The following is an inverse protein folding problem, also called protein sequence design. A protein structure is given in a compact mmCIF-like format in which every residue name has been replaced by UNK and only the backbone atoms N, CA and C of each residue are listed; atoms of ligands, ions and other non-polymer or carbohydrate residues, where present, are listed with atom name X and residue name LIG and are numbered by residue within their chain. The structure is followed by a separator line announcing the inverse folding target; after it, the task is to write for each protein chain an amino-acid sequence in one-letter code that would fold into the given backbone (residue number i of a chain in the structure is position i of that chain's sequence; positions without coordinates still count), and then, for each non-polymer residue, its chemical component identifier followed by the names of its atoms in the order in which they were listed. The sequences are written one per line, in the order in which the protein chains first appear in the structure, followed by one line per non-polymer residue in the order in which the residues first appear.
data_IF_003693640952
#
_entry.id   IF_003693640952
#
_cell.length_a   1.000
_cell.length_b   1.000
_cell.length_c   1.000
_cell.angle_alpha   90.00
_cell.angle_beta   90.00
_cell.angle_gamma   90.00
#
_symmetry.space_group_name_H-M   'P 1'
#
loop_
_entity.id
_entity.type
_entity.pdbx_description
1 polymer ?
#
# COMPACT_ATOMS: atom_id res chain seq x y z
N UNK A 1 -40.71 -33.85 -34.62
CA UNK A 1 -40.17 -32.84 -34.76
C UNK A 1 -39.08 -32.18 -36.05
N UNK A 2 -39.53 -32.37 -37.51
CA UNK A 2 -39.67 -31.67 -38.38
C UNK A 2 -40.32 -30.61 -39.20
N UNK A 3 -41.62 -30.74 -38.04
CA UNK A 3 -42.53 -29.61 -38.49
C UNK A 3 -42.44 -28.49 -37.75
N UNK A 4 -41.71 -28.44 -36.51
CA UNK A 4 -41.73 -27.26 -35.78
C UNK A 4 -40.41 -26.30 -36.46
N UNK A 5 -39.29 -27.31 -36.74
CA UNK A 5 -38.33 -26.28 -37.40
C UNK A 5 -38.82 -25.26 -39.21
N UNK A 6 -39.78 -25.98 -39.58
CA UNK A 6 -40.38 -25.08 -40.78
C UNK A 6 -41.31 -24.00 -39.89
N UNK A 7 -41.80 -24.18 -39.08
CA UNK A 7 -42.51 -23.21 -38.36
C UNK A 7 -41.97 -22.05 -37.32
N UNK A 8 -40.71 -22.10 -37.07
CA UNK A 8 -39.65 -21.49 -36.68
C UNK A 8 -38.79 -20.74 -37.91
N UNK A 9 -38.57 -21.16 -39.13
CA UNK A 9 -37.84 -20.76 -40.16
C UNK A 9 -38.91 -19.80 -40.89
N UNK A 10 -40.35 -19.40 -41.01
CA UNK A 10 -41.36 -19.19 -41.48
C UNK A 10 -41.58 -17.95 -40.81
N UNK A 11 -41.27 -17.95 -39.27
CA UNK A 11 -41.90 -16.62 -38.52
C UNK A 11 -40.60 -16.00 -38.51
N UNK A 12 -39.08 -16.42 -38.63
CA UNK A 12 -38.06 -15.35 -38.42
C UNK A 12 -38.16 -14.46 -40.17
N UNK A 13 -38.91 -14.56 -40.88
CA UNK A 13 -38.92 -13.90 -42.64
C UNK A 13 -40.55 -13.10 -42.53
N UNK A 14 -41.11 -13.24 -41.47
CA UNK A 14 -42.28 -11.92 -41.85
C UNK A 14 -42.15 -11.27 -40.41
N UNK A 15 -41.34 -11.30 -39.64
CA UNK A 15 -41.01 -10.36 -38.45
C UNK A 15 -40.02 -10.12 -38.05
N UNK A 16 -39.05 -9.91 -39.26
CA UNK A 16 -37.61 -8.98 -39.23
C UNK A 16 -37.45 -7.89 -39.36
N UNK A 17 -36.88 -6.71 -38.20
CA UNK A 17 -37.21 -5.25 -38.12
C UNK A 17 -36.20 -5.08 -39.59
N UNK A 18 -37.03 -4.16 -40.08
CA UNK A 18 -36.92 -3.73 -41.19
C UNK A 18 -35.82 -2.67 -41.81
N UNK A 19 -34.49 -2.86 -41.75
CA UNK A 19 -33.55 -2.02 -41.87
C UNK A 19 -33.86 -0.97 -43.35
N UNK A 20 -33.66 -0.04 -41.74
CA UNK A 20 -33.71 1.57 -42.44
C UNK A 20 -32.34 1.68 -43.05
N UNK A 21 -31.52 1.91 -44.40
CA UNK A 21 -30.70 2.53 -44.56
C UNK A 21 -31.46 4.02 -44.81
N UNK A 22 -30.91 5.33 -44.09
CA UNK A 22 -30.76 6.43 -44.53
C UNK A 22 -29.10 7.26 -44.46
N UNK A 23 -29.32 7.59 -45.67
CA UNK A 23 -27.79 7.94 -46.23
C UNK A 23 -28.11 9.27 -46.14
N UNK A 24 -27.88 10.55 -45.45
CA UNK A 24 -27.68 12.03 -45.58
C UNK A 24 -26.48 12.15 -44.36
N UNK A 25 -25.09 12.31 -44.62
CA UNK A 25 -24.91 14.12 -44.85
C UNK A 25 -24.12 14.47 -44.26
N UNK A 26 -22.89 15.03 -43.89
CA UNK A 26 -21.70 15.59 -43.17
C UNK A 26 -22.77 16.76 -42.83
N UNK A 27 -21.94 17.00 -41.07
CA UNK A 27 -22.06 18.47 -41.11
C UNK A 27 -20.69 18.88 -40.07
N UNK A 28 -19.79 18.50 -39.98
CA UNK A 28 -18.69 19.23 -38.87
C UNK A 28 -19.41 19.77 -37.82
N UNK A 29 -19.04 19.80 -36.65
CA UNK A 29 -19.23 20.52 -35.39
C UNK A 29 -17.86 20.38 -34.63
N UNK A 30 -16.80 20.38 -34.69
CA UNK A 30 -15.84 19.63 -33.74
C UNK A 30 -15.51 20.77 -32.85
N UNK A 31 -16.34 20.89 -31.60
CA UNK A 31 -15.92 22.32 -30.64
C UNK A 31 -14.52 21.43 -29.54
N UNK A 32 -13.65 22.62 -30.18
CA UNK A 32 -12.32 22.00 -29.90
C UNK A 32 -12.35 21.47 -28.19
N UNK A 33 -12.83 22.06 -27.44
CA UNK A 33 -13.00 21.37 -26.02
C UNK A 33 -13.22 20.06 -25.78
N UNK A 34 -14.28 19.23 -26.47
CA UNK A 34 -14.35 18.03 -26.36
C UNK A 34 -12.98 16.72 -26.44
N UNK A 35 -12.01 17.56 -27.27
CA UNK A 35 -10.79 16.37 -27.59
C UNK A 35 -9.67 16.41 -26.10
N UNK A 36 -10.11 17.46 -25.14
CA UNK A 36 -8.72 17.15 -23.68
C UNK A 36 -10.04 16.24 -23.12
N UNK A 37 -11.37 16.24 -23.01
CA UNK A 37 -11.87 15.48 -21.89
C UNK A 37 -11.99 13.61 -22.56
N UNK A 38 -10.75 12.90 -21.86
CA UNK A 38 -11.12 11.58 -21.68
C UNK A 38 -10.94 10.20 -22.45
N UNK A 39 -9.24 10.70 -22.88
CA UNK A 39 -9.05 9.07 -23.36
C UNK A 39 -8.93 7.92 -22.10
N UNK A 40 -8.77 8.09 -21.13
CA UNK A 40 -8.95 7.13 -19.55
C UNK A 40 -10.40 6.94 -19.43
N UNK A 41 -11.44 8.12 -19.73
CA UNK A 41 -12.84 6.90 -19.50
C UNK A 41 -13.44 6.85 -21.00
N UNK A 42 -12.82 6.82 -22.20
CA UNK A 42 -12.89 5.88 -23.30
C UNK A 42 -12.53 4.78 -23.13
N UNK A 43 -11.50 4.24 -22.51
CA UNK A 43 -10.78 3.42 -22.22
C UNK A 43 -11.44 2.17 -21.53
N UNK A 44 -12.16 2.77 -20.68
CA UNK A 44 -13.29 2.03 -19.48
C UNK A 44 -14.53 1.59 -20.03
N UNK A 45 -15.17 2.26 -21.38
CA UNK A 45 -15.91 2.06 -22.17
C UNK A 45 -15.74 0.83 -23.13
N UNK A 46 -14.42 0.45 -23.37
CA UNK A 46 -14.34 -0.93 -24.04
C UNK A 46 -14.32 -2.05 -23.67
N UNK A 47 -15.01 -2.32 -22.14
CA UNK A 47 -14.74 -3.11 -21.76
C UNK A 47 -13.67 -4.02 -20.97
N UNK A 48 -12.39 -3.96 -21.41
CA UNK A 48 -11.19 -3.41 -20.68
C UNK A 48 -10.91 -2.76 -19.38
N UNK A 49 -11.92 -2.22 -18.63
CA UNK A 49 -12.09 -1.53 -17.60
C UNK A 49 -11.66 -2.57 -16.21
N UNK A 50 -9.95 -2.28 -16.12
CA UNK A 50 -9.26 -2.72 -15.15
C UNK A 50 -9.51 -1.98 -13.61
N UNK A 51 -11.08 -2.21 -13.81
CA UNK A 51 -11.73 -1.39 -11.73
C UNK A 51 -11.36 -2.40 -10.85
N UNK A 52 -10.41 -1.40 -9.82
CA UNK A 52 -10.00 -2.12 -8.55
C UNK A 52 -11.11 -3.04 -7.68
N UNK A 53 -11.62 -3.91 -7.93
CA UNK A 53 -12.39 -4.50 -7.18
C UNK A 53 -12.89 -4.73 -5.61
N UNK A 54 -11.82 -4.34 -5.37
CA UNK A 54 -11.28 -4.21 -4.11
C UNK A 54 -9.89 -2.92 -3.51
N UNK A 55 -10.19 -2.31 -2.39
CA UNK A 55 -8.66 -1.53 -2.07
C UNK A 55 -8.66 -2.09 -0.68
N UNK A 56 -6.90 -2.48 -0.58
CA UNK A 56 -6.62 -2.90 0.62
C UNK A 56 -5.48 -1.68 1.12
N UNK A 57 -5.84 -1.08 2.22
CA UNK A 57 -5.00 -0.14 2.83
C UNK A 57 -4.04 -0.41 4.36
N UNK A 58 -3.02 -0.15 4.35
CA UNK A 58 -2.17 -0.43 5.26
C UNK A 58 -1.88 0.58 5.74
N UNK A 59 -2.05 1.52 7.09
CA UNK A 59 -1.42 2.70 7.86
C UNK A 59 -0.78 2.53 9.25
N UNK A 60 -0.40 3.63 9.75
CA UNK A 60 0.16 3.65 11.07
C UNK A 60 1.44 4.80 10.99
N UNK A 61 1.79 4.96 12.55
CA UNK A 61 2.54 5.99 12.27
C UNK A 61 4.19 5.21 13.35
N UNK A 62 5.16 6.29 12.74
CA UNK A 62 6.22 6.07 13.02
C UNK A 62 6.65 7.06 14.25
N UNK A 63 6.89 6.92 15.67
CA UNK A 63 7.35 7.80 16.54
C UNK A 63 8.87 7.54 17.16
N UNK A 64 9.41 8.17 17.54
CA UNK A 64 11.15 8.20 18.17
C UNK A 64 10.87 8.43 20.05
N UNK A 65 10.63 7.69 21.02
CA UNK A 65 10.59 7.52 22.09
C UNK A 65 11.78 7.96 22.91
N UNK A 66 12.17 9.16 22.95
CA UNK A 66 13.60 9.70 23.92
C UNK A 66 13.13 9.67 25.43
N UNK A 67 14.36 8.81 25.84
CA UNK A 67 13.82 8.94 27.45
C UNK A 67 13.84 10.19 27.93
N UNK A 68 12.58 10.34 28.79
CA UNK A 68 12.01 11.47 29.49
C UNK A 68 11.81 12.67 28.94
N UNK A 69 11.05 12.38 27.65
CA UNK A 69 10.61 13.62 26.52
C UNK A 69 9.59 13.11 25.63
N UNK A 70 9.04 14.02 25.24
CA UNK A 70 7.80 13.47 24.41
C UNK A 70 8.08 12.96 23.16
N UNK A 71 7.52 11.94 22.89
CA UNK A 71 7.72 11.26 21.37
C UNK A 71 7.62 11.98 20.23
N UNK A 72 8.73 12.06 19.45
CA UNK A 72 8.82 13.06 17.90
C UNK A 72 8.47 12.17 16.62
N UNK A 73 7.97 12.59 16.00
CA UNK A 73 7.87 12.22 14.69
C UNK A 73 8.27 11.79 13.79
N UNK A 74 9.00 10.49 13.06
CA UNK A 74 10.01 10.16 12.41
C UNK A 74 9.80 10.65 10.74
N UNK A 75 9.78 11.58 10.22
CA UNK A 75 9.86 11.87 8.77
C UNK A 75 10.67 11.51 7.71
N UNK A 76 10.54 10.60 6.61
CA UNK A 76 11.89 10.15 5.62
C UNK A 76 12.04 9.04 5.63
N UNK A 77 11.63 8.38 6.93
CA UNK A 77 11.96 6.67 7.25
C UNK A 77 10.87 6.06 6.25
N UNK A 78 12.05 5.03 5.70
CA UNK A 78 11.76 3.76 4.79
C UNK A 78 11.14 2.78 5.27
N UNK A 79 9.93 2.25 5.49
CA UNK A 79 8.55 1.15 5.79
C UNK A 79 8.47 0.06 5.03
N UNK A 80 8.36 -0.95 5.03
CA UNK A 80 7.65 -1.86 4.67
C UNK A 80 6.64 -3.15 4.81
N UNK A 81 5.92 -3.26 4.21
CA UNK A 81 4.97 -4.38 4.38
C UNK A 81 5.28 -5.49 4.01
N UNK A 82 5.00 -6.41 4.70
CA UNK A 82 5.81 -7.83 4.67
C UNK A 82 4.69 -9.14 4.58
N UNK A 83 4.43 -9.55 3.57
CA UNK A 83 3.03 -10.53 3.57
C UNK A 83 3.71 -11.98 3.00
N UNK A 84 3.51 -12.70 4.18
CA UNK A 84 4.08 -14.17 3.43
C UNK A 84 2.92 -15.33 3.63
N UNK A 85 2.43 -15.94 2.62
CA UNK A 85 1.50 -16.80 2.63
C UNK A 85 2.08 -17.78 2.85
N UNK A 86 1.93 -18.32 3.89
CA UNK A 86 2.10 -20.19 4.24
C UNK A 86 3.62 -20.12 4.55
N UNK A 87 3.41 -21.67 5.43
CA UNK A 87 5.38 -21.78 5.86
C UNK A 87 6.50 -21.84 5.51
N UNK A 88 6.16 -21.95 3.80
CA UNK A 88 7.05 -22.72 2.87
C UNK A 88 7.57 -21.77 1.76
N UNK A 89 6.60 -20.29 1.33
CA UNK A 89 7.02 -19.41 -0.02
C UNK A 89 8.25 -19.22 0.37
N UNK A 90 9.44 -18.71 -0.23
CA UNK A 90 10.80 -18.11 0.06
C UNK A 90 10.04 -16.73 -0.11
N UNK A 91 9.31 -16.54 -1.32
CA UNK A 91 8.69 -15.17 -1.85
C UNK A 91 7.71 -14.36 -0.89
N UNK A 92 8.44 -13.61 -0.21
CA UNK A 92 7.72 -12.67 0.82
C UNK A 92 7.02 -11.26 -0.23
N UNK A 93 5.51 -10.81 -0.68
CA UNK A 93 5.60 -9.64 -1.36
C UNK A 93 5.62 -8.78 -0.65
N UNK A 94 6.86 -7.70 -0.95
CA UNK A 94 6.80 -6.57 -0.26
C UNK A 94 6.89 -5.07 -0.83
N UNK A 95 6.53 -4.53 0.04
CA UNK A 95 6.00 -3.20 -0.45
C UNK A 95 6.41 -1.99 0.22
N UNK A 96 7.40 -1.24 -0.50
CA UNK A 96 7.74 -0.39 0.31
C UNK A 96 7.18 1.38 0.42
N UNK A 97 7.20 1.90 1.35
CA UNK A 97 6.51 3.10 1.25
C UNK A 97 8.10 4.24 2.03
N UNK A 98 7.63 5.36 2.59
CA UNK A 98 8.31 6.60 3.42
C UNK A 98 7.17 7.52 4.25
N UNK A 99 7.97 7.27 5.09
CA UNK A 99 7.02 8.02 6.40
C UNK A 99 6.80 9.85 6.00
N UNK A 100 5.86 9.95 6.45
CA UNK A 100 5.82 11.40 5.97
C UNK A 100 6.10 12.47 7.50
N UNK A 101 6.31 13.98 7.21
CA UNK A 101 5.76 15.04 7.97
C UNK A 101 5.19 14.32 9.21
N UNK A 102 4.57 14.02 9.50
CA UNK A 102 3.61 13.14 11.16
C UNK A 102 4.26 12.07 11.45
N UNK A 103 5.37 11.22 10.07
CA UNK A 103 5.54 10.32 10.68
C UNK A 103 4.94 9.12 10.25
N UNK A 104 3.69 9.52 9.65
CA UNK A 104 2.42 8.39 9.28
C UNK A 104 2.74 7.73 7.90
N UNK A 105 2.86 6.92 7.47
CA UNK A 105 2.42 5.88 6.21
C UNK A 105 2.05 5.23 6.00
N UNK A 106 1.45 5.10 4.74
CA UNK A 106 0.27 4.80 3.99
C UNK A 106 0.56 3.54 3.18
N UNK A 107 0.65 2.61 2.65
CA UNK A 107 0.59 1.48 1.81
C UNK A 107 -0.80 1.15 0.89
N UNK A 108 -1.25 1.14 -0.20
CA UNK A 108 -2.21 0.86 -0.97
C UNK A 108 -1.15 -0.91 -1.72
N UNK A 109 -2.06 -2.09 -1.16
CA UNK A 109 -1.38 -2.97 -1.54
C UNK A 109 -2.29 -3.15 -3.24
N UNK A 110 -0.83 -4.12 -3.49
CA UNK A 110 -1.23 -4.70 -4.98
C UNK A 110 -2.64 -5.86 -5.09
N UNK A 111 -3.02 -6.02 -6.24
CA UNK A 111 -4.38 -6.85 -6.06
C UNK A 111 -4.34 -7.84 -5.92
N UNK A 112 -3.17 -8.37 -6.61
CA UNK A 112 -2.63 -10.45 -5.75
C UNK A 112 -2.46 -10.49 -3.97
N UNK A 113 -2.90 -9.60 -3.55
CA UNK A 113 -3.16 -9.24 -1.68
C UNK A 113 -4.45 -9.50 -1.33
N UNK A 114 -5.15 -8.96 -2.73
CA UNK A 114 -6.70 -8.18 -2.08
C UNK A 114 -7.30 -10.08 -1.84
N UNK A 115 -7.22 -10.60 -2.62
CA UNK A 115 -8.00 -12.39 -2.93
C UNK A 115 -7.30 -12.44 -1.36
N UNK A 116 -6.38 -12.56 -0.78
CA UNK A 116 -6.06 -13.41 0.84
C UNK A 116 -6.96 -13.03 1.97
N UNK A 117 -7.80 -13.89 2.64
CA UNK A 117 -8.36 -13.78 3.86
C UNK A 117 -7.41 -13.51 4.79
N UNK A 118 -7.24 -13.23 6.04
CA UNK A 118 -6.99 -12.37 7.19
C UNK A 118 -5.56 -12.21 6.97
N UNK A 119 -5.28 -11.19 6.22
CA UNK A 119 -3.88 -10.55 6.27
C UNK A 119 -3.40 -9.94 7.07
N UNK A 120 -4.17 -10.15 8.91
CA UNK A 120 -3.50 -9.38 9.99
C UNK A 120 -2.25 -10.60 10.23
N UNK A 121 -3.16 -12.02 9.81
CA UNK A 121 -2.15 -13.19 10.31
C UNK A 121 -0.42 -13.51 9.44
N UNK A 122 -0.54 -12.83 8.29
CA UNK A 122 0.37 -13.18 7.70
C UNK A 122 1.07 -12.06 7.10
N UNK A 123 0.72 -11.01 7.02
CA UNK A 123 1.67 -9.41 6.72
C UNK A 123 1.78 -8.43 8.05
N UNK A 124 3.09 -8.14 8.48
CA UNK A 124 4.15 -7.16 9.11
C UNK A 124 4.27 -6.25 8.55
N UNK A 125 4.60 -4.97 9.53
CA UNK A 125 5.19 -3.65 9.13
C UNK A 125 6.71 -3.99 9.83
N UNK A 126 7.79 -3.37 8.58
CA UNK A 126 9.18 -3.50 9.31
C UNK A 126 9.70 -1.86 8.77
N UNK A 127 10.34 -1.52 9.58
CA UNK A 127 10.96 -0.28 9.35
C UNK A 127 12.27 -0.73 8.71
N UNK A 128 12.64 0.01 7.65
CA UNK A 128 13.81 -0.66 6.02
C UNK A 128 14.76 0.04 6.76
N UNK A 129 14.70 1.48 7.31
CA UNK A 129 16.03 2.50 6.83
C UNK A 129 15.36 4.02 7.84
N UNK A 130 16.20 4.12 8.53
CA UNK A 130 15.86 5.67 8.88
C UNK A 130 16.14 6.74 8.14
N UNK A 131 15.98 7.89 8.35
CA UNK A 131 16.63 8.76 7.45
C UNK A 131 17.60 9.31 8.15
N UNK A 132 18.62 10.16 7.34
CA UNK A 132 20.04 10.53 7.69
C UNK A 132 20.10 11.22 8.79
N UNK A 133 20.89 11.54 9.93
CA UNK A 133 20.83 11.67 11.16
C UNK A 133 20.03 11.57 12.16
N UNK A 134 18.97 11.05 11.68
CA UNK A 134 17.71 10.83 12.90
C UNK A 134 18.65 10.38 14.22
N UNK A 135 17.84 10.68 15.10
CA UNK A 135 18.54 11.08 16.67
C UNK A 135 17.73 9.11 17.04
N UNK A 136 17.33 8.39 16.23
CA UNK A 136 16.83 6.97 16.59
C UNK A 136 17.91 5.73 16.45
N UNK A 137 17.44 5.04 17.04
CA UNK A 137 18.15 3.90 16.63
C UNK A 137 17.17 2.90 15.38
N UNK A 138 17.75 1.89 14.73
CA UNK A 138 16.93 1.74 13.53
C UNK A 138 16.70 0.36 14.48
N UNK A 139 15.07 -0.31 14.40
CA UNK A 139 14.77 -1.03 14.85
C UNK A 139 15.49 -2.25 14.19
N UNK A 140 15.99 -3.10 14.75
CA UNK A 140 17.25 -3.90 14.62
C UNK A 140 16.40 -5.42 14.14
N UNK A 141 16.74 -5.94 12.96
CA UNK A 141 16.67 -6.71 12.18
C UNK A 141 15.81 -8.00 12.87
N UNK A 142 14.16 -7.52 13.47
CA UNK A 142 13.56 -8.61 14.25
C UNK A 142 12.07 -7.90 14.34
N UNK A 143 12.03 -6.54 14.62
CA UNK A 143 11.00 -6.17 15.24
C UNK A 143 10.17 -5.87 14.55
N UNK A 144 9.09 -6.54 13.68
CA UNK A 144 8.77 -6.59 12.72
C UNK A 144 7.12 -6.21 13.35
N UNK A 145 6.08 -5.49 13.22
CA UNK A 145 5.19 -5.03 13.73
C UNK A 145 3.76 -5.43 13.24
N UNK A 146 3.19 -6.78 13.45
CA UNK A 146 2.14 -7.25 13.09
C UNK A 146 0.54 -5.81 12.44
N UNK A 147 0.23 -6.46 11.76
CA UNK A 147 -1.64 -5.29 11.09
C UNK A 147 -2.48 -6.19 11.69
N UNK A 148 -3.48 -5.41 11.88
CA UNK A 148 -5.01 -5.22 12.67
C UNK A 148 -5.75 -5.05 11.44
N UNK A 149 -6.83 -5.89 11.46
CA UNK A 149 -8.08 -5.12 10.36
C UNK A 149 -8.46 -4.09 11.28
N UNK A 150 -8.87 -2.71 10.96
CA UNK A 150 -9.22 -1.38 11.77
C UNK A 150 -11.02 -0.97 10.76
N UNK A 151 -11.12 -1.51 9.90
CA UNK A 151 -12.34 -1.35 8.82
C UNK A 151 -12.49 -2.06 7.51
N UNK A 152 -13.74 -1.84 7.50
CA UNK A 152 -13.99 -3.58 6.27
C UNK A 152 -15.61 -2.31 5.73
N UNK A 153 -15.69 -2.07 4.48
CA UNK A 153 -16.73 -1.67 3.99
C UNK A 153 -16.79 -1.17 2.15
N UNK A 154 -17.81 -1.43 1.60
CA UNK A 154 -17.78 -0.71 0.14
C UNK A 154 -16.43 -1.42 -0.71
N UNK A 155 -16.32 -2.87 -0.36
CA UNK A 155 -14.99 -3.00 -1.36
C UNK A 155 -13.76 -2.76 -0.80
N UNK A 156 -13.26 -1.89 0.07
CA UNK A 156 -12.28 -1.63 1.16
C UNK A 156 -12.18 -1.91 2.04
N UNK A 157 -10.64 -2.47 2.69
CA UNK A 157 -10.56 -3.22 4.03
C UNK A 157 -9.43 -2.31 4.50
N UNK A 158 -9.56 -1.48 5.31
CA UNK A 158 -8.45 -1.01 6.21
C UNK A 158 -7.37 -1.58 7.11
N UNK A 159 -6.25 -1.73 7.23
CA UNK A 159 -5.65 -2.66 8.08
C UNK A 159 -4.49 -1.10 9.02
N UNK A 160 -4.13 -1.49 10.20
CA UNK A 160 -3.66 -0.61 11.24
C UNK A 160 -2.35 -1.04 11.71
N UNK A 161 -0.89 -0.79 11.84
CA UNK A 161 0.04 -1.16 12.52
C UNK A 161 0.20 -0.41 13.45
N UNK A 162 -0.87 0.43 13.60
CA UNK A 162 -0.93 1.45 15.29
C UNK A 162 0.37 2.02 15.00
N UNK A 163 0.95 2.51 16.12
CA UNK A 163 2.23 3.50 16.34
C UNK A 163 3.38 2.42 16.58
N UNK A 164 4.51 2.71 15.51
CA UNK A 164 6.00 2.10 15.92
C UNK A 164 6.69 2.91 16.50
N UNK A 165 7.15 2.72 17.80
CA UNK A 165 8.00 3.49 18.87
C UNK A 165 9.29 2.24 18.51
N UNK A 166 10.24 3.91 18.17
CA UNK A 166 11.70 3.36 18.29
C UNK A 166 12.27 4.13 19.44
N UNK A 167 13.48 3.67 19.58
CA UNK A 167 14.36 3.94 20.89
C UNK A 167 15.19 4.56 20.51
N UNK A 168 15.83 5.62 21.16
CA UNK A 168 16.83 6.82 21.39
C UNK A 168 18.48 6.23 20.67
N UNK A 169 19.28 6.78 19.89
CA UNK A 169 20.02 6.72 19.94
C UNK A 169 21.02 6.71 21.04
N UNK A 170 21.71 5.83 21.81
CA UNK A 170 22.59 5.40 23.76
C UNK A 170 23.49 6.45 22.99
N UNK A 171 23.75 8.02 23.62
CA UNK A 171 24.83 8.51 23.41
C UNK A 171 25.48 7.83 24.36
N UNK A 172 26.55 7.65 24.20
CA UNK A 172 27.87 6.70 25.06
C UNK A 172 28.16 7.99 25.55
N UNK A 173 27.99 8.54 26.77
CA UNK A 173 28.37 9.16 27.63
C UNK A 173 30.03 8.76 28.16
N UNK A 174 30.87 9.30 26.92
CA UNK A 174 32.53 8.84 26.84
C UNK A 174 32.75 9.69 28.91
N UNK A 175 32.88 8.78 29.64
CA UNK A 175 32.95 9.32 30.77
C UNK A 175 34.60 9.15 30.89
N UNK A 176 35.41 10.10 29.92
CA UNK A 176 36.96 10.46 30.08
C UNK A 176 36.77 10.48 31.69
N UNK A 177 37.02 9.30 32.75
CA UNK A 177 37.82 9.38 34.02
C UNK A 177 38.88 9.47 33.91
N UNK A 178 39.70 10.70 33.92
CA UNK A 178 40.44 11.54 34.23
C UNK A 178 41.33 10.35 35.08
N UNK A 179 42.67 9.67 34.11
CA UNK A 179 43.28 8.79 35.36
C UNK A 179 44.14 9.57 36.00
N UNK A 180 44.24 9.82 37.29
CA UNK A 180 45.17 10.13 38.38
C UNK A 180 45.34 8.85 39.01
N UNK A 181 47.23 8.39 38.72
CA UNK A 181 47.64 7.68 39.13
C UNK A 181 47.82 7.61 40.32
N UNK A 182 48.10 6.87 41.93
CA UNK A 182 48.47 7.13 42.86
C UNK A 182 50.41 6.93 42.59
N UNK A 183 50.46 8.31 43.34
CA UNK A 183 52.64 7.53 43.31
C UNK A 183 52.78 6.77 44.07
N UNK A 184 53.57 5.80 43.68
CA UNK A 184 54.23 4.88 44.72
C UNK A 184 55.30 5.34 45.66
N UNK A 185 54.96 5.48 47.12
CA UNK A 185 55.95 5.50 48.27
C UNK A 185 56.13 4.50 47.95
N UNK A 186 58.06 4.60 48.07
CA UNK A 186 58.61 3.10 48.18
C UNK A 186 59.11 3.27 49.95
N UNK A 187 58.74 2.37 50.54
CA UNK A 187 59.45 2.87 52.02
C UNK A 187 60.68 2.29 51.45
N UNK A 188 61.80 2.66 52.19
CA UNK A 188 63.04 1.84 52.72
C UNK A 188 63.14 2.94 53.97
#
# INVERSE_FOLDING_TARGET
MTNYIIFLFLFCLVNGPATLAVATGAKENTDPLTEFFNRDETIKFAGYGEDKLSTVLVTGTLLCHPLYQIPFPISGASVAVLCQPGRKTRQSNQIQSTTDENGDFLFDLPSNLHGIPNLEKICCVSVLQLPKGSPCKPAFKGKHKGITLSDIGEGLRSYTAGTIQLKPKTAKISRHAGGRKPDMVKAN
#
